data_IF_616443737949
#
_entry.id   IF_616443737949
#
_cell.length_a   1.000
_cell.length_b   1.000
_cell.length_c   1.000
_cell.angle_alpha   90.00
_cell.angle_beta   90.00
_cell.angle_gamma   90.00
#
_symmetry.space_group_name_H-M   'P 1'
#
loop_
_entity.id
_entity.type
_entity.pdbx_description
1 polymer ?
#
# COMPACT_ATOMS: atom_id res chain seq x y z
N UNK A 1 -1.71 11.89 0.67
CA UNK A 1 -1.87 10.51 1.57
C UNK A 1 -2.17 9.21 0.80
N UNK A 2 -1.34 8.13 1.43
CA UNK A 2 -1.62 6.70 0.89
C UNK A 2 -1.83 6.12 2.10
N UNK A 3 -2.95 5.48 2.39
CA UNK A 3 -2.85 4.22 3.24
C UNK A 3 -3.06 2.89 2.47
N UNK A 4 -2.63 1.87 2.69
CA UNK A 4 -2.44 0.66 2.46
C UNK A 4 -2.96 -0.55 3.51
N UNK A 5 -3.91 -0.92 3.51
CA UNK A 5 -4.43 -2.24 4.60
C UNK A 5 -3.75 -3.63 3.95
N UNK A 6 -3.31 -4.52 4.73
CA UNK A 6 -3.07 -5.71 4.64
C UNK A 6 -3.29 -6.50 5.31
N UNK A 7 -2.95 -7.95 5.73
CA UNK A 7 -3.55 -8.90 6.45
C UNK A 7 -2.55 -8.81 7.38
N UNK A 8 -3.32 -9.11 8.60
CA UNK A 8 -2.39 -9.27 9.95
C UNK A 8 -1.26 -10.17 9.97
N UNK A 9 -0.10 -9.86 10.36
CA UNK A 9 1.07 -10.82 10.49
C UNK A 9 2.22 -10.38 9.25
N UNK A 10 2.24 -10.08 7.93
CA UNK A 10 3.41 -9.67 7.45
C UNK A 10 3.28 -8.85 6.29
N UNK A 11 3.66 -7.26 6.67
CA UNK A 11 3.72 -6.06 6.20
C UNK A 11 4.14 -5.99 4.82
N UNK A 12 5.26 -7.41 3.86
CA UNK A 12 6.29 -7.33 2.99
C UNK A 12 5.66 -6.98 1.67
N UNK A 13 4.24 -7.52 1.53
CA UNK A 13 3.77 -7.02 0.29
C UNK A 13 3.19 -5.45 0.16
N UNK A 14 3.14 -5.20 1.33
CA UNK A 14 2.28 -3.62 1.73
C UNK A 14 3.50 -2.68 1.22
N UNK A 15 4.76 -2.97 1.96
CA UNK A 15 5.88 -2.30 1.73
C UNK A 15 6.72 -2.16 0.34
N UNK A 16 6.34 -3.51 -0.17
CA UNK A 16 6.90 -3.87 -1.52
C UNK A 16 6.21 -3.14 -2.61
N UNK A 17 4.52 -2.61 -2.39
CA UNK A 17 3.72 -1.88 -2.98
C UNK A 17 3.83 -0.53 -2.63
N UNK A 18 4.37 -0.28 -1.70
CA UNK A 18 4.38 1.35 -1.04
C UNK A 18 5.69 2.19 -2.12
N UNK A 19 7.25 0.73 -2.35
CA UNK A 19 7.73 1.21 -2.30
C UNK A 19 8.35 1.39 -4.18
N UNK A 20 7.66 0.16 -4.51
CA UNK A 20 7.31 1.04 -5.89
C UNK A 20 6.50 2.23 -5.94
N UNK A 21 5.36 2.51 -5.60
CA UNK A 21 5.07 3.55 -5.32
C UNK A 21 5.76 5.04 -5.18
N UNK A 22 6.40 4.69 -4.60
CA UNK A 22 7.50 5.63 -4.23
C UNK A 22 8.59 6.23 -5.45
N UNK A 23 9.29 4.59 -5.92
CA UNK A 23 9.93 4.76 -6.35
C UNK A 23 9.98 5.58 -7.92
N UNK A 24 7.96 5.12 -8.04
CA UNK A 24 7.48 5.97 -9.76
C UNK A 24 7.14 7.21 -9.38
N UNK A 25 7.70 7.89 -8.53
CA UNK A 25 6.86 8.63 -8.13
C UNK A 25 8.19 9.97 -7.38
N UNK A 26 9.51 9.41 -7.37
CA UNK A 26 10.71 10.27 -6.78
C UNK A 26 10.58 10.23 -5.78
N UNK A 27 9.72 9.74 -4.60
CA UNK A 27 9.37 10.10 -3.44
C UNK A 27 10.94 9.53 -2.29
N UNK A 28 11.19 10.46 -1.54
CA UNK A 28 12.42 10.79 -0.88
C UNK A 28 11.58 9.94 0.68
N UNK A 29 11.86 8.58 1.35
CA UNK A 29 11.39 8.67 2.99
C UNK A 29 12.15 9.20 3.72
N UNK A 30 11.61 9.54 4.54
CA UNK A 30 12.21 11.00 5.55
C UNK A 30 11.74 9.95 7.14
N UNK A 31 10.83 9.34 7.72
CA UNK A 31 10.86 8.69 8.54
C UNK A 31 9.83 7.44 8.51
N UNK A 32 10.20 6.49 9.58
CA UNK A 32 9.54 5.40 9.82
C UNK A 32 8.79 5.54 11.23
N UNK A 33 7.61 4.88 11.60
CA UNK A 33 7.29 5.21 13.33
C UNK A 33 6.14 4.16 13.36
N UNK A 34 6.46 3.44 14.46
CA UNK A 34 5.75 2.28 14.32
C UNK A 34 4.23 2.77 15.45
N UNK A 35 3.18 3.36 15.50
CA UNK A 35 2.21 3.74 16.30
C UNK A 35 1.51 2.72 16.88
N UNK A 36 1.23 1.54 16.44
CA UNK A 36 0.33 0.42 17.25
C UNK A 36 -0.65 0.07 17.16
N UNK A 37 -1.32 -0.15 18.33
CA UNK A 37 -3.18 -0.38 18.37
C UNK A 37 -3.60 -1.53 17.61
N UNK A 38 -4.73 -2.17 17.23
CA UNK A 38 -5.83 -3.15 17.02
C UNK A 38 -5.55 -3.55 15.70
N UNK A 39 -5.00 -2.71 14.86
CA UNK A 39 -4.46 -2.59 13.60
C UNK A 39 -2.65 -2.48 12.90
N UNK A 40 -2.08 -2.50 14.38
CA UNK A 40 -0.18 -2.74 14.12
C UNK A 40 -0.50 -1.59 13.11
N UNK A 41 -0.85 0.14 13.34
CA UNK A 41 -1.07 1.14 12.56
C UNK A 41 0.74 1.32 12.37
N UNK A 42 1.64 1.46 10.92
CA UNK A 42 3.15 1.98 10.44
C UNK A 42 2.77 3.29 10.00
N UNK A 43 3.39 4.54 10.16
CA UNK A 43 3.46 5.57 9.42
C UNK A 43 4.43 6.00 8.80
N UNK A 44 4.76 6.05 7.52
CA UNK A 44 5.84 6.39 6.93
C UNK A 44 5.37 7.55 6.26
N UNK A 45 6.24 8.67 5.92
CA UNK A 45 6.39 10.14 5.86
C UNK A 45 7.53 10.07 4.57
N UNK A 46 7.36 10.57 3.33
CA UNK A 46 7.82 10.81 2.10
C UNK A 46 7.83 12.53 2.04
N UNK A 47 9.16 13.09 1.45
CA UNK A 47 9.18 14.08 0.49
C UNK A 47 8.89 13.92 -0.73
N UNK A 48 7.66 14.63 -1.38
CA UNK A 48 7.63 14.24 -2.84
C UNK A 48 8.42 15.71 -3.48
N UNK A 49 7.68 15.55 -4.77
CA UNK A 49 8.27 16.94 -5.71
C UNK A 49 8.03 17.90 -4.82
N UNK A 50 8.51 19.17 -5.31
CA UNK A 50 8.62 20.26 -4.48
C UNK A 50 8.29 20.47 -2.89
N UNK A 51 9.36 19.72 -2.23
CA UNK A 51 9.11 19.05 -0.89
C UNK A 51 7.85 18.89 -0.56
N UNK A 52 6.93 18.25 -1.09
CA UNK A 52 5.55 18.07 -0.86
C UNK A 52 5.76 17.01 0.12
N UNK A 53 5.01 17.12 1.77
CA UNK A 53 4.89 15.60 2.56
C UNK A 53 3.69 15.14 2.09
N UNK A 54 3.95 13.31 2.20
CA UNK A 54 3.62 12.73 1.50
C UNK A 54 3.44 11.15 3.01
N UNK A 55 2.43 11.31 3.81
CA UNK A 55 2.10 10.55 4.64
C UNK A 55 1.68 9.04 4.23
N UNK A 56 1.89 8.40 4.60
CA UNK A 56 1.48 6.57 3.82
C UNK A 56 1.31 6.14 5.25
N UNK A 57 -0.13 5.58 5.51
CA UNK A 57 -0.08 4.89 6.50
C UNK A 57 -0.17 3.46 6.01
N UNK A 58 0.23 2.06 7.06
CA UNK A 58 0.02 0.99 6.61
C UNK A 58 -0.58 0.21 7.89
N UNK A 59 -2.09 -0.31 7.60
CA UNK A 59 -2.23 -0.89 8.74
C UNK A 59 -2.91 -2.02 8.26
N UNK A 60 -2.23 -3.41 9.50
CA UNK A 60 -2.31 -4.70 9.89
C UNK A 60 -3.88 -5.14 10.04
N UNK A 61 -4.71 -5.74 9.06
CA UNK A 61 -6.08 -5.71 9.39
C UNK A 61 -6.59 -7.53 9.22
N UNK A 62 -6.99 -7.42 11.34
CA UNK A 62 -7.44 -9.38 11.44
C UNK A 62 -8.00 -9.68 10.54
N UNK A 63 -8.36 -10.46 9.41
CA UNK A 63 -8.97 -11.19 9.06
C UNK A 63 -9.32 -12.40 10.26
N UNK A 64 -10.60 -13.02 9.69
CA UNK A 64 -11.26 -13.71 10.09
C UNK A 64 -10.29 -15.54 9.27
N UNK A 65 -10.13 -15.54 8.28
CA UNK A 65 -9.17 -16.25 7.10
C UNK A 65 -8.65 -15.65 6.78
N UNK A 66 -7.21 -16.48 6.39
CA UNK A 66 -6.28 -16.13 5.95
C UNK A 66 -6.21 -16.13 4.26
N UNK A 67 -5.50 -14.97 3.25
CA UNK A 67 -5.77 -15.78 1.84
C UNK A 67 -4.55 -16.85 1.62
N UNK A 68 -4.47 -17.46 0.11
CA UNK A 68 -3.84 -18.35 -0.03
C UNK A 68 -2.27 -17.68 0.59
N UNK A 69 -1.71 -16.54 0.46
CA UNK A 69 -0.56 -16.18 0.80
C UNK A 69 -0.59 -15.16 2.16
N UNK A 70 -0.01 -15.24 3.05
CA UNK A 70 -0.06 -14.53 4.35
C UNK A 70 0.57 -13.19 4.45
N UNK A 71 -0.26 -11.85 4.44
CA UNK A 71 0.29 -10.31 4.50
C UNK A 71 -1.06 -9.88 3.28
N UNK A 72 -1.21 -10.58 2.45
CA UNK A 72 -1.74 -10.10 0.79
C UNK A 72 -2.06 -8.86 1.53
N UNK A 73 -2.54 -7.74 0.36
CA UNK A 73 -3.40 -6.60 0.33
C UNK A 73 -4.55 -6.31 0.22
N UNK A 74 -4.86 -5.91 0.88
CA UNK A 74 -6.77 -6.04 1.62
C UNK A 74 -7.18 -4.81 0.78
N UNK A 75 -6.59 -3.67 0.67
CA UNK A 75 -7.04 -2.47 -0.07
C UNK A 75 -5.73 -1.25 0.03
N UNK A 76 -6.32 -0.47 -0.95
CA UNK A 76 -5.43 0.85 -1.10
C UNK A 76 -5.93 2.20 -1.42
N UNK A 77 -5.90 3.03 -0.55
CA UNK A 77 -6.60 4.59 -0.21
C UNK A 77 -5.76 5.58 -0.54
N UNK A 78 -6.39 5.85 -1.81
CA UNK A 78 -5.16 7.61 -2.19
C UNK A 78 -6.18 8.78 -2.00
N UNK A 79 -5.39 9.97 -1.33
CA UNK A 79 -6.33 11.05 -0.65
C UNK A 79 -5.55 11.97 -0.82
N UNK A 80 -6.23 13.20 -1.64
CA UNK A 80 -5.41 14.45 -1.55
C UNK A 80 -5.86 15.16 -0.12
N UNK A 81 -4.63 16.11 0.22
CA UNK A 81 -4.38 16.93 0.85
C UNK A 81 -4.77 18.31 0.83
N UNK A 82 -5.39 19.11 -0.43
CA UNK A 82 -5.57 19.89 -0.66
C UNK A 82 -7.27 20.08 -0.24
N UNK A 83 -7.06 21.11 0.79
CA UNK A 83 -8.41 21.43 0.92
C UNK A 83 -9.51 22.21 0.06
N UNK A 84 -9.16 23.04 -0.89
CA UNK A 84 -9.70 23.56 -1.80
C UNK A 84 -10.31 22.88 -3.28
N UNK A 85 -10.00 21.48 -3.25
CA UNK A 85 -10.54 20.60 -4.41
C UNK A 85 -11.83 20.47 -3.96
N UNK A 86 -13.14 21.10 -4.93
CA UNK A 86 -13.73 20.97 -4.95
C UNK A 86 -14.88 19.52 -4.66
N UNK A 87 -13.66 18.59 -5.34
CA UNK A 87 -14.08 17.19 -4.98
C UNK A 87 -12.64 16.98 -4.33
N UNK A 88 -13.36 16.08 -3.37
CA UNK A 88 -12.42 14.97 -2.31
C UNK A 88 -11.36 13.85 -3.18
N UNK A 89 -10.75 14.17 -3.47
CA UNK A 89 -10.06 13.37 -4.81
C UNK A 89 -9.44 12.35 -4.28
N UNK A 90 -10.13 11.19 -3.86
CA UNK A 90 -10.16 10.20 -2.98
C UNK A 90 -10.48 9.01 -3.55
N UNK A 91 -9.62 7.75 -4.11
CA UNK A 91 -9.67 6.69 -4.80
C UNK A 91 -9.60 4.89 -3.94
N UNK A 92 -10.50 4.39 -3.57
CA UNK A 92 -10.30 3.26 -2.66
C UNK A 92 -10.22 2.46 -4.01
N UNK A 93 -9.11 1.30 -3.84
CA UNK A 93 -9.05 0.08 -4.29
C UNK A 93 -8.86 -1.17 -3.40
N UNK A 94 -10.07 -2.35 -3.29
CA UNK A 94 -10.23 -3.01 -2.38
C UNK A 94 -10.26 -4.42 -2.75
N UNK A 95 -9.80 -5.63 -2.77
CA UNK A 95 -10.17 -7.06 -2.98
C UNK A 95 -11.19 -7.76 -2.33
N UNK A 96 -11.44 -7.30 -0.79
CA UNK A 96 -12.12 -7.37 -0.12
C UNK A 96 -13.05 -6.90 0.76
N UNK A 97 -14.41 -7.13 0.94
CA UNK A 97 -16.09 -6.18 1.85
C UNK A 97 -14.83 -5.49 3.11
N UNK A 98 -14.24 -6.52 4.03
CA UNK A 98 -13.87 -5.96 5.00
C UNK A 98 -12.87 -4.24 4.85
N UNK A 99 -11.80 -4.73 3.61
CA UNK A 99 -11.01 -3.50 3.11
C UNK A 99 -11.74 -2.20 2.80
N UNK A 100 -12.83 -2.60 2.12
CA UNK A 100 -13.55 -1.61 1.38
C UNK A 100 -14.16 -0.86 2.16
N UNK A 101 -14.77 -1.44 3.37
CA UNK A 101 -15.43 -0.77 4.73
C UNK A 101 -14.71 0.23 5.10
N UNK A 102 -13.35 -0.49 5.82
CA UNK A 102 -12.50 0.56 6.45
C UNK A 102 -12.11 1.69 5.82
N UNK A 103 -11.68 1.56 4.82
CA UNK A 103 -11.09 2.70 3.77
C UNK A 103 -12.35 3.54 3.67
N UNK A 104 -13.26 3.30 3.82
CA UNK A 104 -14.89 4.16 3.35
C UNK A 104 -14.85 4.92 4.98
N UNK A 105 -14.79 4.31 5.95
CA UNK A 105 -15.27 4.30 7.74
C UNK A 105 -14.89 5.89 8.37
N UNK A 106 -13.91 6.72 7.32
CA UNK A 106 -13.23 7.64 7.95
C UNK A 106 -14.63 8.96 7.70
N UNK A 107 -15.51 9.00 7.96
CA UNK A 107 -16.59 9.86 7.44
C UNK A 107 -16.32 10.53 5.95
N UNK A 108 -15.78 10.56 5.21
CA UNK A 108 -16.01 11.03 3.86
C UNK A 108 -16.55 9.64 2.85
N UNK A 109 -16.72 8.73 3.04
CA UNK A 109 -17.09 7.88 1.97
C UNK A 109 -18.03 8.09 0.54
N UNK A 110 -18.41 9.12 0.99
CA UNK A 110 -19.36 9.83 0.16
C UNK A 110 -18.96 10.45 -1.05
N UNK A 111 -17.73 10.78 -0.92
CA UNK A 111 -16.72 11.48 -2.16
C UNK A 111 -15.41 11.01 -2.40
N UNK A 112 -15.45 9.44 -2.12
CA UNK A 112 -14.58 8.50 -2.82
C UNK A 112 -14.84 7.88 -4.04
N UNK A 113 -13.96 7.44 -5.21
CA UNK A 113 -14.27 6.83 -6.08
C UNK A 113 -13.65 5.43 -5.61
N UNK A 114 -14.80 4.16 -5.55
CA UNK A 114 -14.46 2.82 -4.95
C UNK A 114 -14.62 2.15 -5.77
N UNK A 115 -13.62 1.32 -6.08
CA UNK A 115 -13.56 0.35 -7.22
C UNK A 115 -12.93 -0.75 -6.47
N UNK A 116 -13.98 -1.78 -6.59
CA UNK A 116 -13.45 -3.20 -6.60
C UNK A 116 -12.52 -3.99 -7.35
N UNK A 117 -11.37 -3.88 -6.88
CA UNK A 117 -10.87 -5.00 -7.35
C UNK A 117 -10.93 -6.89 -7.65
N UNK A 118 -11.33 -7.34 -8.97
CA UNK A 118 -11.98 -8.81 -8.75
C UNK A 118 -10.45 -8.88 -9.48
N UNK A 119 -9.91 -10.03 -9.31
CA UNK A 119 -8.86 -11.15 -9.72
C UNK A 119 -9.51 -11.40 -11.36
N UNK A 120 -8.81 -10.82 -12.50
CA UNK A 120 -8.89 -10.80 -13.89
C UNK A 120 -9.46 -12.53 -14.32
N UNK A 121 -8.61 -13.10 -13.39
CA UNK A 121 -8.39 -14.64 -13.59
C UNK A 121 -8.05 -15.46 -12.65
N UNK A 122 -8.76 -16.47 -12.57
CA UNK A 122 -8.02 -18.03 -11.04
C UNK A 122 -6.97 -18.09 -11.25
N UNK A 123 -6.02 -17.02 -11.42
CA UNK A 123 -4.52 -17.56 -11.34
C UNK A 123 -3.93 -17.39 -10.22
N UNK A 124 -3.34 -18.34 -9.59
CA UNK A 124 -2.41 -18.65 -8.29
C UNK A 124 -1.52 -17.93 -8.37
N UNK A 125 -1.24 -17.00 -6.81
CA UNK A 125 -0.10 -15.98 -7.05
C UNK A 125 1.66 -17.22 -7.29
N UNK A 126 1.49 -17.94 -7.37
CA UNK A 126 2.71 -18.77 -7.42
C UNK A 126 3.00 -18.86 -8.87
N UNK A 127 1.70 -18.90 -10.25
CA UNK A 127 2.22 -19.16 -10.99
C UNK A 127 1.86 -17.99 -12.19
N UNK A 128 1.85 -17.09 -11.47
CA UNK A 128 2.15 -15.52 -11.81
C UNK A 128 3.64 -15.49 -11.53
N UNK A 129 4.15 -15.16 -10.26
CA UNK A 129 5.45 -15.08 -10.16
C UNK A 129 6.46 -16.25 -10.81
N UNK A 130 6.04 -17.50 -11.10
CA UNK A 130 6.59 -18.81 -12.01
C UNK A 130 7.42 -17.87 -13.36
N UNK A 131 5.94 -17.16 -14.20
CA UNK A 131 5.92 -16.41 -15.27
C UNK A 131 6.88 -15.56 -15.18
N UNK A 132 6.91 -14.70 -13.86
CA UNK A 132 8.19 -13.65 -13.84
C UNK A 132 9.47 -14.25 -14.18
N UNK A 133 9.55 -15.20 -13.07
CA UNK A 133 10.63 -16.20 -13.00
C UNK A 133 11.65 -16.65 -14.28
N UNK A 134 10.63 -16.79 -15.24
CA UNK A 134 10.88 -17.57 -16.74
C UNK A 134 11.39 -16.14 -17.60
N UNK A 135 11.56 -15.42 -17.00
CA UNK A 135 11.51 -14.25 -17.82
C UNK A 135 13.53 -13.81 -17.62
N UNK A 136 14.13 -14.29 -18.89
CA UNK A 136 15.66 -13.82 -18.68
C UNK A 136 15.88 -12.60 -18.63
N UNK A 137 16.51 -11.95 -17.37
CA UNK A 137 17.10 -10.43 -17.50
C UNK A 137 17.29 -9.83 -15.96
N UNK A 138 17.56 -8.72 -16.13
CA UNK A 138 17.11 -7.60 -14.47
C UNK A 138 15.65 -7.08 -14.38
N UNK A 139 15.27 -7.61 -13.53
CA UNK A 139 13.63 -6.80 -13.27
C UNK A 139 14.02 -5.52 -12.92
N UNK A 140 14.37 -3.97 -13.78
CA UNK A 140 14.23 -3.20 -13.18
C UNK A 140 12.83 -2.54 -11.91
N UNK A 141 12.13 -3.15 -12.44
CA UNK A 141 10.88 -2.42 -11.51
C UNK A 141 11.03 -2.92 -10.05
N UNK A 142 11.23 -4.35 -10.00
CA UNK A 142 11.18 -5.22 -8.80
C UNK A 142 12.84 -4.72 -8.23
N UNK A 143 13.91 -4.70 -8.80
CA UNK A 143 14.80 -3.84 -8.00
C UNK A 143 14.62 -2.46 -7.52
N UNK A 144 14.21 -1.34 -8.11
CA UNK A 144 14.19 0.24 -7.67
C UNK A 144 13.03 0.17 -6.70
N UNK A 145 12.07 -1.10 -6.79
CA UNK A 145 10.97 -1.13 -5.68
C UNK A 145 11.57 -1.78 -4.55
N UNK A 146 12.42 -2.63 -4.35
CA UNK A 146 13.10 -3.12 -3.17
C UNK A 146 14.20 -2.00 -3.07
N UNK A 147 14.60 -1.58 -3.59
CA UNK A 147 15.58 -0.67 -3.05
C UNK A 147 15.30 0.61 -2.20
N UNK A 148 13.92 0.83 -3.17
CA UNK A 148 13.22 2.37 -2.01
C UNK A 148 12.77 1.62 -0.88
N UNK A 149 12.29 0.28 -0.81
CA UNK A 149 11.63 -0.77 0.34
C UNK A 149 12.73 -0.49 1.42
N UNK A 150 14.15 -0.62 1.49
CA UNK A 150 15.15 -1.03 1.71
C UNK A 150 15.41 0.19 2.48
N UNK A 151 15.28 1.53 2.21
CA UNK A 151 15.53 2.29 1.98
C UNK A 151 14.68 3.18 3.56
N UNK A 152 13.38 2.67 2.85
CA UNK A 152 11.90 2.35 4.07
C UNK A 152 12.46 2.20 5.20
N UNK A 153 13.22 0.99 4.72
CA UNK A 153 13.22 0.18 6.10
C UNK A 153 14.18 -0.09 7.08
N UNK A 154 15.43 0.67 6.41
CA UNK A 154 16.57 1.72 7.30
C UNK A 154 16.12 2.64 8.49
N UNK A 155 15.39 3.12 8.07
CA UNK A 155 14.36 4.19 9.14
C UNK A 155 14.11 3.56 10.05
N UNK A 156 13.54 2.61 10.11
CA UNK A 156 13.44 1.54 11.54
C UNK A 156 14.17 1.05 12.50
N UNK A 157 15.57 1.59 11.78
CA UNK A 157 16.78 1.37 12.91
C UNK A 157 17.26 0.40 13.35
N UNK A 158 16.51 -0.94 13.22
CA UNK A 158 16.72 -2.15 13.20
C UNK A 158 17.27 -2.98 12.09
#
# INVERSE_FOLDING_TARGET
TITLDYEKGNAAQALMFLGWFASRLDWKPVSYAEVGGEYDITHIKFHGQNNQEIVAELAAIPTADFGEIPGDLVGVRLGSTNPNADINCCTILCSETTGCMRLESGGKAQSCLTEQVTALTDQKAEALMAQQLQRWGRDVLYEESLEMTAQILKLNGK
#
